data_IF_478677425885
#
_entry.id   IF_478677425885
#
_cell.length_a   1.000
_cell.length_b   1.000
_cell.length_c   1.000
_cell.angle_alpha   90.00
_cell.angle_beta   90.00
_cell.angle_gamma   90.00
#
_symmetry.space_group_name_H-M   'P 1'
#
loop_
_entity.id
_entity.type
_entity.pdbx_description
1 polymer ?
#
# COMPACT_ATOMS: atom_id res chain seq x y z
N UNK A 1 28.77 1.85 -24.52
CA UNK A 1 27.58 2.06 -23.96
C UNK A 1 27.92 2.02 -22.49
N UNK A 2 27.47 2.88 -21.15
CA UNK A 2 27.07 3.11 -20.10
C UNK A 2 25.73 2.31 -19.92
N UNK A 3 26.41 1.51 -18.99
CA UNK A 3 25.24 0.48 -17.86
C UNK A 3 24.51 0.99 -17.12
N UNK A 4 23.14 0.39 -17.06
CA UNK A 4 22.52 1.32 -16.14
C UNK A 4 22.16 0.34 -14.53
N UNK A 5 22.27 1.07 -13.89
CA UNK A 5 22.31 0.81 -12.68
C UNK A 5 21.03 0.73 -11.80
N UNK A 6 20.78 -0.31 -12.22
CA UNK A 6 19.32 -1.54 -11.13
C UNK A 6 19.12 -1.12 -10.29
N UNK A 7 19.00 -0.24 -8.79
CA UNK A 7 19.69 -0.21 -7.67
C UNK A 7 19.35 0.91 -7.13
N UNK A 8 17.81 0.99 -7.03
CA UNK A 8 17.09 2.10 -6.31
C UNK A 8 15.49 1.15 -5.43
N UNK A 9 15.97 0.87 -4.38
CA UNK A 9 14.88 0.44 -3.79
C UNK A 9 14.03 1.17 -2.96
N UNK A 10 13.21 1.81 -3.46
CA UNK A 10 12.14 2.18 -2.71
C UNK A 10 11.25 1.64 -1.64
N UNK A 11 11.08 1.46 -0.75
CA UNK A 11 10.42 0.58 -0.11
C UNK A 11 9.22 1.20 0.92
N UNK A 12 8.19 0.76 -0.64
CA UNK A 12 6.81 0.67 0.20
C UNK A 12 5.72 0.29 0.73
N UNK A 13 5.65 0.76 2.18
CA UNK A 13 5.00 0.01 2.95
C UNK A 13 3.52 0.41 2.79
N UNK A 14 2.57 -0.44 2.58
CA UNK A 14 1.57 -0.50 2.33
C UNK A 14 0.81 -1.05 3.65
N UNK A 15 -0.05 -0.21 4.10
CA UNK A 15 -0.86 0.16 5.13
C UNK A 15 -2.33 0.59 5.47
N UNK A 16 -3.03 -0.66 5.06
CA UNK A 16 -4.47 -0.53 5.10
C UNK A 16 -5.38 -0.35 6.58
N UNK A 17 -5.84 0.68 6.91
CA UNK A 17 -6.86 0.68 7.68
C UNK A 17 -8.05 -0.10 8.21
N UNK A 18 -8.42 -0.49 9.26
CA UNK A 18 -9.70 -1.15 9.28
C UNK A 18 -10.76 0.28 10.06
N UNK A 19 -12.02 0.16 9.36
CA UNK A 19 -13.36 1.03 10.51
C UNK A 19 -14.23 0.74 10.81
N UNK A 20 -14.76 1.35 11.77
CA UNK A 20 -16.13 0.43 12.35
C UNK A 20 -17.13 1.30 11.75
N UNK A 21 -18.52 0.75 11.39
CA UNK A 21 -19.72 1.54 11.24
C UNK A 21 -20.27 1.47 12.13
N UNK A 22 -20.75 3.01 12.88
CA UNK A 22 -22.01 3.46 13.72
C UNK A 22 -22.15 4.54 12.90
N UNK A 23 -23.92 4.06 11.88
CA UNK A 23 -24.84 5.21 11.18
C UNK A 23 -24.40 5.67 9.73
N UNK A 24 -25.86 5.17 9.66
CA UNK A 24 -26.10 5.36 8.08
C UNK A 24 -26.10 5.83 6.69
N UNK A 25 -26.41 5.29 6.02
CA UNK A 25 -26.22 4.95 4.56
C UNK A 25 -26.84 6.41 4.14
N UNK A 26 -25.14 7.05 3.12
CA UNK A 26 -25.46 7.82 2.14
C UNK A 26 -24.27 8.70 1.74
N UNK A 27 -23.24 8.55 0.82
CA UNK A 27 -22.21 8.92 0.38
C UNK A 27 -21.27 8.32 -0.01
N UNK A 28 -20.87 8.63 -1.13
CA UNK A 28 -19.52 8.35 -1.63
C UNK A 28 -18.02 8.38 -0.87
N UNK A 29 -17.51 7.72 -0.12
CA UNK A 29 -16.55 7.91 1.12
C UNK A 29 -15.01 7.53 0.38
N UNK A 30 -14.75 7.82 -0.82
CA UNK A 30 -13.46 8.29 -0.66
C UNK A 30 -12.72 8.95 1.04
N UNK A 31 -12.43 7.83 1.56
CA UNK A 31 -11.60 8.15 2.82
C UNK A 31 -10.62 7.75 2.67
N UNK A 32 -9.44 8.16 2.16
CA UNK A 32 -7.89 8.22 2.30
C UNK A 32 -7.63 8.05 3.40
N UNK A 33 -6.75 7.64 4.20
CA UNK A 33 -6.15 8.18 5.60
C UNK A 33 -4.63 8.23 5.32
N UNK A 34 -3.99 8.98 5.12
CA UNK A 34 -2.66 9.30 5.47
C UNK A 34 -1.95 8.97 6.47
N UNK A 35 -0.87 7.94 6.31
CA UNK A 35 0.01 7.35 7.17
C UNK A 35 1.12 7.29 6.24
N UNK A 36 2.05 8.48 6.81
CA UNK A 36 3.34 8.95 6.53
C UNK A 36 4.55 8.39 7.27
N UNK A 37 5.23 7.44 6.46
CA UNK A 37 6.53 6.97 7.09
C UNK A 37 7.81 7.73 6.03
N UNK A 38 8.18 8.34 6.18
CA UNK A 38 9.74 8.70 5.78
C UNK A 38 11.22 8.44 5.80
N UNK A 39 11.73 7.44 4.84
CA UNK A 39 13.30 7.86 4.42
C UNK A 39 13.15 7.39 2.73
N UNK A 40 13.50 8.22 2.47
CA UNK A 40 14.18 7.84 0.66
C UNK A 40 15.87 8.46 1.14
N UNK A 41 16.12 7.30 0.85
CA UNK A 41 18.29 7.25 0.77
C UNK A 41 17.93 7.97 -0.85
N UNK A 42 19.17 8.72 -1.02
CA UNK A 42 19.58 9.30 -1.77
C UNK A 42 20.17 8.58 -3.04
N UNK A 43 19.62 8.74 -3.95
CA UNK A 43 20.22 8.25 -5.22
C UNK A 43 21.13 8.97 -5.82
N UNK A 44 22.31 8.30 -5.32
CA UNK A 44 24.31 9.24 -5.31
C UNK A 44 24.50 8.28 -6.51
N UNK A 45 24.43 8.26 -8.27
CA UNK A 45 25.72 7.96 -9.02
C UNK A 45 26.46 9.30 -9.11
N UNK A 46 27.88 8.91 -8.54
CA UNK A 46 29.20 9.55 -8.59
C UNK A 46 29.49 10.43 -9.98
N UNK A 47 29.18 10.90 -10.64
CA UNK A 47 30.04 11.15 -11.84
C UNK A 47 29.73 13.33 -11.84
N UNK A 48 31.04 13.79 -11.45
CA UNK A 48 31.81 14.93 -11.23
C UNK A 48 30.73 16.15 -12.46
N UNK A 49 29.56 16.65 -11.89
CA UNK A 49 29.01 17.90 -12.64
C UNK A 49 29.40 18.39 -11.24
N UNK A 50 30.23 20.21 -11.60
CA UNK A 50 29.74 21.03 -10.99
C UNK A 50 28.36 21.64 -11.07
N UNK A 51 27.88 21.84 -10.12
CA UNK A 51 26.75 22.40 -9.36
C UNK A 51 27.28 23.67 -9.76
N UNK A 52 26.74 24.41 -10.89
CA UNK A 52 25.54 25.58 -10.79
C UNK A 52 24.91 25.91 -9.52
N UNK A 53 24.98 26.04 -8.65
CA UNK A 53 23.57 26.35 -7.98
C UNK A 53 22.94 27.55 -8.64
N UNK A 54 21.88 26.83 -9.75
CA UNK A 54 20.47 27.55 -9.65
C UNK A 54 19.70 26.70 -8.19
N UNK A 55 19.89 27.75 -7.38
CA UNK A 55 18.78 27.52 -6.03
C UNK A 55 17.72 27.94 -7.13
N UNK A 56 16.74 27.32 -7.79
CA UNK A 56 15.44 27.37 -8.24
C UNK A 56 14.72 26.71 -6.80
N UNK A 57 14.72 26.97 -5.70
CA UNK A 57 13.32 26.70 -4.96
C UNK A 57 12.17 26.49 -5.68
N UNK A 58 11.88 24.91 -6.02
CA UNK A 58 11.04 24.41 -6.72
C UNK A 58 9.48 25.02 -6.09
N UNK A 59 8.77 26.24 -6.26
CA UNK A 59 8.03 26.18 -5.84
C UNK A 59 6.61 25.38 -5.98
N UNK A 60 6.97 24.09 -6.45
CA UNK A 60 5.38 22.88 -6.20
C UNK A 60 6.18 21.96 -5.34
N UNK A 61 5.64 21.08 -4.68
CA UNK A 61 5.32 19.86 -3.82
C UNK A 61 4.39 18.78 -4.89
N UNK A 62 5.20 17.75 -4.91
CA UNK A 62 4.24 16.65 -5.12
C UNK A 62 3.59 15.55 -4.14
N UNK A 63 2.46 15.28 -4.10
CA UNK A 63 2.41 13.91 -2.87
C UNK A 63 1.51 12.76 -4.19
N UNK A 64 2.24 11.54 -3.74
CA UNK A 64 1.71 10.34 -4.76
C UNK A 64 0.48 9.83 -3.46
N UNK A 65 -0.57 9.17 -4.42
CA UNK A 65 -1.25 8.22 -4.18
C UNK A 65 -1.19 7.20 -4.88
N UNK A 66 -1.40 5.77 -3.92
CA UNK A 66 -1.83 4.54 -4.67
C UNK A 66 -2.81 4.31 -4.15
N UNK A 67 -3.96 3.41 -5.25
CA UNK A 67 -4.75 2.74 -4.30
C UNK A 67 -5.48 1.24 -5.26
N UNK A 68 -4.73 0.04 -4.56
CA UNK A 68 -4.88 -0.69 -4.93
C UNK A 68 -6.15 -1.37 -4.35
N UNK A 69 -6.89 -1.21 -5.33
CA UNK A 69 -8.47 -1.69 -5.21
C UNK A 69 -9.01 -3.49 -5.31
N UNK A 70 -9.63 -3.76 -5.92
CA UNK A 70 -10.75 -5.29 -6.05
C UNK A 70 -10.56 -5.22 -7.84
N UNK A 71 -10.35 -4.52 -8.46
CA UNK A 71 -10.74 -4.22 -9.88
C UNK A 71 -9.18 -3.94 -10.51
N UNK A 72 -8.49 -2.81 -10.07
CA UNK A 72 -7.47 -2.91 -10.26
C UNK A 72 -6.49 -2.08 -9.28
N UNK A 73 -5.35 -1.06 -10.00
CA UNK A 73 -4.38 0.06 -8.98
C UNK A 73 -5.31 0.96 -9.53
N UNK A 74 -4.05 2.24 -8.97
CA UNK A 74 -4.46 3.45 -9.99
C UNK A 74 -3.49 4.45 -8.54
N UNK A 75 -3.22 5.44 -9.69
CA UNK A 75 -2.23 6.17 -9.11
C UNK A 75 -2.53 7.36 -9.12
N UNK A 76 -2.57 8.45 -8.18
CA UNK A 76 -2.73 10.12 -8.17
C UNK A 76 -1.36 10.64 -7.99
N UNK A 77 -1.53 11.97 -8.29
CA UNK A 77 -0.52 13.14 -8.01
C UNK A 77 -0.83 14.38 -7.60
N UNK A 78 -0.74 14.87 -6.82
CA UNK A 78 -1.45 16.03 -6.22
C UNK A 78 -0.42 16.99 -6.02
N UNK A 79 -0.02 18.01 -6.82
CA UNK A 79 0.07 19.44 -6.61
C UNK A 79 0.24 20.01 -5.58
N UNK A 80 0.91 20.58 -4.67
CA UNK A 80 1.05 21.82 -3.43
C UNK A 80 1.57 23.06 -3.81
N UNK A 81 1.47 24.45 -4.60
CA UNK A 81 1.75 25.34 -4.71
C UNK A 81 2.37 26.51 -3.77
N UNK A 82 3.39 26.56 -3.58
CA UNK A 82 4.23 27.61 -2.74
C UNK A 82 3.93 28.88 -2.54
N UNK A 83 3.53 29.59 -3.56
CA UNK A 83 3.43 30.51 -3.78
C UNK A 83 2.17 31.37 -2.40
N UNK A 84 2.97 32.36 -1.63
CA UNK A 84 2.47 32.93 -0.88
C UNK A 84 0.72 33.79 -1.11
N UNK A 85 0.63 34.17 -2.10
CA UNK A 85 -0.81 35.16 -2.47
C UNK A 85 -2.02 34.44 -3.00
N UNK A 86 -1.87 33.00 -2.92
CA UNK A 86 -3.26 32.68 -3.45
C UNK A 86 -3.40 31.37 -2.57
N UNK A 87 -5.28 31.69 -1.93
CA UNK A 87 -5.28 29.99 -1.03
C UNK A 87 -4.34 28.46 -1.43
N UNK A 88 -4.41 27.75 -0.76
CA UNK A 88 -3.71 26.18 -0.31
C UNK A 88 -4.59 25.40 -1.45
N UNK A 89 -4.50 25.68 -2.46
CA UNK A 89 -4.86 24.20 -3.60
C UNK A 89 -4.42 23.72 -3.94
N UNK A 90 -4.25 22.49 -3.32
CA UNK A 90 -3.89 20.75 -3.77
C UNK A 90 -4.65 20.79 -4.80
N UNK A 91 -3.93 20.66 -5.80
CA UNK A 91 -4.72 19.82 -7.32
C UNK A 91 -4.17 18.58 -8.25
N UNK A 92 -4.95 17.57 -7.87
CA UNK A 92 -4.70 16.55 -8.63
C UNK A 92 -4.22 16.71 -9.93
N UNK A 93 -2.68 16.76 -10.21
CA UNK A 93 -1.82 16.91 -11.56
C UNK A 93 -1.91 15.56 -12.99
N UNK A 94 -1.82 14.55 -11.97
CA UNK A 94 -1.74 13.13 -12.80
C UNK A 94 -2.30 12.17 -12.26
N UNK A 95 -3.32 11.63 -13.08
CA UNK A 95 -3.57 10.30 -12.67
C UNK A 95 -3.74 9.23 -13.75
N UNK A 96 -3.58 7.71 -13.58
CA UNK A 96 -3.90 6.65 -14.54
C UNK A 96 -4.17 5.72 -13.55
N UNK A 97 -4.67 4.38 -14.32
CA UNK A 97 -5.22 3.34 -13.41
C UNK A 97 -4.19 1.77 -14.39
N UNK A 98 -4.27 0.90 -14.17
CA UNK A 98 -4.31 -0.50 -14.35
C UNK A 98 -5.35 -1.60 -14.23
N UNK A 99 -6.00 -2.61 -14.83
CA UNK A 99 -7.11 -3.27 -14.62
C UNK A 99 -6.01 -4.51 -13.71
N UNK A 100 -7.13 -4.70 -12.88
CA UNK A 100 -6.05 -6.70 -12.66
C UNK A 100 -6.18 -7.87 -13.84
N UNK A 101 -4.82 -8.50 -13.54
CA UNK A 101 -5.21 -9.91 -14.61
C UNK A 101 -5.16 -11.01 -13.58
N UNK A 102 -4.53 -10.45 -12.32
CA UNK A 102 -4.71 -11.66 -11.06
C UNK A 102 -4.60 -10.66 -9.99
N UNK A 103 -5.77 -10.56 -9.42
CA UNK A 103 -5.46 -9.84 -8.42
C UNK A 103 -5.41 -10.04 -7.07
N UNK A 104 -4.81 -11.38 -7.11
CA UNK A 104 -4.45 -12.34 -5.82
C UNK A 104 -3.11 -12.57 -5.65
N UNK A 105 -2.14 -12.01 -6.86
CA UNK A 105 -1.31 -12.40 -6.67
C UNK A 105 -0.08 -10.91 -6.44
N UNK A 106 0.51 -10.92 -5.61
CA UNK A 106 1.86 -9.92 -5.10
C UNK A 106 2.78 -9.22 -6.09
N UNK A 107 3.21 -10.33 -6.91
CA UNK A 107 3.84 -9.63 -7.92
C UNK A 107 2.97 -8.96 -9.10
N UNK A 108 1.67 -9.07 -9.33
CA UNK A 108 0.63 -8.28 -10.41
C UNK A 108 0.68 -6.97 -9.81
N UNK A 109 0.52 -7.11 -8.14
CA UNK A 109 0.64 -5.67 -7.25
C UNK A 109 2.06 -5.17 -7.45
N UNK A 110 2.53 -5.31 -7.09
CA UNK A 110 3.70 -4.74 -7.73
C UNK A 110 4.21 -4.11 -9.00
N UNK A 111 4.50 -5.20 -10.09
CA UNK A 111 4.12 -4.68 -11.30
C UNK A 111 3.20 -3.94 -12.36
N UNK A 112 1.86 -3.56 -11.08
CA UNK A 112 1.21 -2.91 -11.41
C UNK A 112 1.56 -1.23 -11.20
N UNK A 113 2.79 -1.28 -10.11
CA UNK A 113 2.76 -0.30 -9.22
C UNK A 113 3.78 0.59 -9.83
N UNK A 114 4.67 -0.24 -10.81
CA UNK A 114 5.99 0.06 -11.58
C UNK A 114 5.47 0.55 -12.60
N UNK A 115 4.26 -0.17 -13.38
CA UNK A 115 3.67 0.40 -14.37
C UNK A 115 3.10 1.62 -14.44
N UNK A 116 2.40 2.31 -13.19
CA UNK A 116 1.65 3.06 -12.92
C UNK A 116 3.07 4.44 -12.38
N UNK A 117 4.11 4.20 -12.19
CA UNK A 117 5.23 5.06 -12.04
C UNK A 117 6.32 5.40 -12.94
N UNK A 118 6.00 4.01 -14.11
CA UNK A 118 6.61 4.36 -15.39
C UNK A 118 5.63 5.42 -15.84
N UNK A 119 4.32 5.29 -15.68
CA UNK A 119 3.40 6.14 -16.98
C UNK A 119 3.23 7.77 -16.18
N UNK A 120 3.80 7.96 -15.29
CA UNK A 120 3.90 9.16 -14.67
C UNK A 120 5.08 9.84 -14.82
N UNK A 121 4.83 11.32 -14.78
CA UNK A 121 6.11 12.41 -15.73
C UNK A 121 6.93 12.20 -14.65
N UNK A 122 8.67 12.23 -15.09
CA UNK A 122 9.58 11.78 -14.04
C UNK A 122 10.45 13.11 -13.42
N UNK A 123 9.15 14.76 -14.19
CA UNK A 123 9.48 15.57 -13.59
C UNK A 123 8.89 15.71 -12.34
N UNK A 124 7.34 15.24 -12.24
CA UNK A 124 7.21 15.67 -11.22
C UNK A 124 7.43 14.45 -9.66
N UNK A 125 8.20 13.46 -10.38
CA UNK A 125 8.38 12.22 -9.07
C UNK A 125 9.32 12.89 -8.88
N UNK A 126 10.47 13.28 -9.57
CA UNK A 126 11.76 13.97 -8.85
C UNK A 126 11.14 14.58 -7.74
N UNK A 127 10.23 15.61 -7.60
CA UNK A 127 9.53 16.62 -6.30
C UNK A 127 8.95 16.02 -5.11
N UNK A 128 8.79 14.50 -5.25
CA UNK A 128 7.72 13.47 -4.14
C UNK A 128 7.97 14.21 -2.96
N UNK A 129 7.29 14.55 -1.87
CA UNK A 129 7.66 15.05 -0.71
C UNK A 129 6.92 13.69 0.01
N UNK A 130 5.82 13.02 -0.49
CA UNK A 130 5.17 11.83 0.50
C UNK A 130 4.66 11.12 -0.57
N UNK A 131 4.66 9.66 -0.27
CA UNK A 131 4.01 8.80 -0.83
C UNK A 131 2.76 7.98 0.34
N UNK A 132 1.53 7.86 -0.18
CA UNK A 132 0.38 7.48 0.54
C UNK A 132 0.31 5.65 -0.37
N UNK A 133 -0.23 5.05 0.74
CA UNK A 133 -1.21 3.47 -0.38
C UNK A 133 -1.75 3.00 0.65
N UNK A 134 -3.42 2.82 -0.27
CA UNK A 134 -4.66 1.83 0.19
C UNK A 134 -4.72 1.10 -0.51
N UNK A 135 -4.98 0.11 -0.28
CA UNK A 135 -5.47 -0.72 -0.36
C UNK A 135 -7.09 -1.22 -0.34
N UNK A 136 -7.16 -2.56 -0.46
CA UNK A 136 -8.34 -3.51 -0.01
C UNK A 136 -8.63 -3.56 0.98
N UNK A 137 -9.42 -3.05 2.07
CA UNK A 137 -9.43 -4.02 3.67
C UNK A 137 -9.62 -5.03 3.93
N UNK A 138 -9.00 -5.97 4.68
CA UNK A 138 -8.69 -7.59 5.36
C UNK A 138 -8.10 -8.67 3.50
N UNK A 139 -7.57 -7.52 2.71
CA UNK A 139 -7.25 -8.84 2.13
C UNK A 139 -5.48 -8.53 3.02
N UNK A 140 -4.76 -9.69 2.92
CA UNK A 140 -3.94 -9.78 4.10
C UNK A 140 -2.32 -10.92 3.03
N UNK A 141 -1.44 -10.49 3.60
CA UNK A 141 -0.45 -11.21 3.16
C UNK A 141 0.91 -11.54 4.81
N UNK A 142 1.24 -12.93 4.19
CA UNK A 142 2.68 -13.04 5.57
C UNK A 142 4.11 -12.77 4.63
N UNK A 143 4.46 -11.86 5.12
CA UNK A 143 6.04 -12.03 4.63
C UNK A 143 7.13 -12.47 5.36
N UNK A 144 8.41 -12.71 5.11
CA UNK A 144 9.86 -12.65 6.03
C UNK A 144 10.24 -11.21 6.58
N UNK A 145 10.11 -10.37 7.81
CA UNK A 145 10.70 -9.39 7.66
C UNK A 145 11.57 -9.13 7.92
N UNK A 146 12.51 -10.05 6.81
CA UNK A 146 14.37 -9.80 7.36
C UNK A 146 14.39 -9.29 5.71
N UNK A 147 13.69 -9.62 4.21
CA UNK A 147 13.85 -9.63 2.72
C UNK A 147 12.77 -9.36 2.06
N UNK A 148 11.34 -8.98 3.29
CA UNK A 148 9.88 -8.48 2.35
C UNK A 148 9.34 -8.98 1.43
N UNK A 149 10.12 -10.94 0.89
CA UNK A 149 9.28 -12.18 0.45
C UNK A 149 8.41 -12.36 1.05
N UNK A 150 7.02 -12.89 0.05
CA UNK A 150 5.76 -13.57 0.60
C UNK A 150 6.59 -15.05 1.04
N UNK A 151 5.43 -15.44 1.98
CA UNK A 151 5.79 -16.85 2.71
C UNK A 151 4.84 -17.49 2.45
N UNK A 152 3.53 -16.83 2.20
CA UNK A 152 2.52 -17.98 2.27
C UNK A 152 1.48 -16.86 0.73
N UNK A 153 0.40 -17.62 0.39
CA UNK A 153 -0.21 -16.83 -0.91
C UNK A 153 -1.17 -15.87 -0.42
N UNK A 154 -1.65 -14.90 -0.54
CA UNK A 154 -2.48 -13.98 0.31
C UNK A 154 -4.31 -14.18 0.30
N UNK A 155 -4.28 -13.75 1.34
CA UNK A 155 -6.05 -13.90 1.56
C UNK A 155 -6.40 -13.23 1.16
N UNK A 156 -7.30 -12.70 0.71
CA UNK A 156 -8.40 -11.94 -0.37
C UNK A 156 -9.11 -11.48 0.88
N UNK A 157 -9.86 -10.26 0.70
CA UNK A 157 -11.10 -9.63 1.53
C UNK A 157 -12.39 -10.81 1.73
N UNK A 158 -12.31 -11.16 0.69
CA UNK A 158 -13.64 -12.49 0.29
C UNK A 158 -12.98 -13.78 0.64
N UNK A 159 -11.81 -13.62 0.79
CA UNK A 159 -11.32 -15.38 1.10
C UNK A 159 -12.25 -15.75 2.76
N UNK A 160 -13.03 -16.45 3.12
CA UNK A 160 -13.87 -17.24 4.39
C UNK A 160 -12.92 -18.49 4.71
N UNK A 161 -12.31 -18.36 6.22
CA UNK A 161 -11.57 -19.31 6.33
C UNK A 161 -12.86 -20.51 6.78
N UNK A 162 -13.50 -20.50 7.19
CA UNK A 162 -14.62 -21.66 7.39
C UNK A 162 -14.74 -23.03 6.12
N UNK A 163 -14.28 -22.39 4.27
CA UNK A 163 -14.44 -23.13 3.52
C UNK A 163 -13.18 -24.53 4.00
N UNK A 164 -12.75 -24.43 5.30
CA UNK A 164 -11.17 -25.07 5.82
C UNK A 164 -11.56 -25.81 7.05
N UNK A 165 -11.21 -26.71 7.21
CA UNK A 165 -11.07 -27.29 9.09
C UNK A 165 -10.22 -26.84 9.70
N UNK A 166 -8.91 -26.33 8.74
CA UNK A 166 -8.31 -25.56 9.43
C UNK A 166 -8.74 -24.48 10.39
N UNK A 167 -9.65 -23.97 9.09
CA UNK A 167 -10.07 -22.02 9.57
C UNK A 167 -11.47 -22.34 10.59
N UNK A 168 -12.18 -23.44 10.33
CA UNK A 168 -13.01 -23.62 11.38
C UNK A 168 -12.52 -23.61 13.05
N UNK A 169 -11.57 -24.41 12.88
CA UNK A 169 -10.61 -24.68 14.49
C UNK A 169 -9.94 -22.76 14.43
N UNK A 170 -9.68 -21.97 13.74
CA UNK A 170 -9.37 -21.08 13.81
C UNK A 170 -10.24 -19.90 14.17
N UNK A 171 -11.42 -20.57 13.72
CA UNK A 171 -12.47 -19.98 14.60
C UNK A 171 -13.12 -19.93 15.56
N UNK A 172 -13.42 -21.46 16.29
CA UNK A 172 -13.57 -21.98 17.56
C UNK A 172 -11.96 -21.32 18.57
N UNK A 173 -10.66 -21.18 17.88
CA UNK A 173 -9.67 -20.42 19.32
C UNK A 173 -10.11 -18.85 19.15
N UNK A 174 -10.83 -18.14 17.93
CA UNK A 174 -11.21 -16.72 18.31
C UNK A 174 -12.20 -16.66 18.89
N UNK A 175 -13.16 -17.39 19.16
CA UNK A 175 -14.50 -17.24 19.34
C UNK A 175 -14.98 -16.55 21.22
N UNK A 176 -13.96 -17.52 21.90
CA UNK A 176 -13.43 -17.18 23.48
C UNK A 176 -12.93 -15.65 23.50
N UNK A 177 -12.19 -14.92 22.69
CA UNK A 177 -11.50 -13.69 23.18
C UNK A 177 -11.85 -12.80 22.51
N UNK A 178 -12.67 -12.81 21.47
CA UNK A 178 -13.00 -11.50 21.20
C UNK A 178 -14.48 -10.89 21.19
N UNK A 179 -14.64 -10.10 21.91
CA UNK A 179 -15.86 -9.56 22.08
C UNK A 179 -17.10 -9.95 20.90
N UNK A 180 -18.12 -10.14 21.43
CA UNK A 180 -19.48 -10.12 20.87
C UNK A 180 -19.74 -8.97 19.91
N UNK A 181 -20.20 -9.26 18.71
CA UNK A 181 -20.07 -8.04 17.71
C UNK A 181 -18.72 -7.89 17.15
N UNK A 182 -17.72 -7.82 17.49
CA UNK A 182 -16.42 -7.09 17.22
C UNK A 182 -16.12 -7.50 15.84
N UNK A 183 -15.91 -7.17 14.34
CA UNK A 183 -15.77 -7.15 13.55
C UNK A 183 -14.22 -8.75 13.42
N UNK A 184 -13.62 -8.52 14.12
CA UNK A 184 -12.84 -9.50 14.26
C UNK A 184 -13.11 -10.87 14.41
N UNK A 185 -14.71 -10.77 14.82
CA UNK A 185 -15.05 -12.39 14.25
C UNK A 185 -15.76 -12.84 13.34
N UNK A 186 -15.46 -11.80 12.53
CA UNK A 186 -15.82 -12.04 10.69
C UNK A 186 -15.12 -12.96 10.21
N UNK A 187 -15.70 -14.31 9.15
CA UNK A 187 -15.33 -15.41 8.64
C UNK A 187 -13.72 -14.83 8.06
N UNK A 188 -14.07 -13.79 6.91
CA UNK A 188 -13.50 -12.68 6.35
C UNK A 188 -12.41 -11.96 7.06
N UNK A 189 -12.35 -11.67 8.25
CA UNK A 189 -11.07 -10.90 9.23
C UNK A 189 -9.80 -11.23 8.72
N UNK A 190 -8.99 -10.43 9.22
CA UNK A 190 -7.55 -10.13 9.33
C UNK A 190 -7.18 -11.07 10.38
N UNK A 191 -7.92 -11.07 11.40
CA UNK A 191 -7.51 -12.04 12.91
C UNK A 191 -7.99 -13.24 12.56
N UNK A 192 -8.93 -13.93 11.52
CA UNK A 192 -9.41 -15.03 11.21
C UNK A 192 -8.21 -15.43 10.31
N UNK A 193 -8.06 -14.78 9.22
CA UNK A 193 -6.76 -15.24 8.31
C UNK A 193 -5.55 -15.84 9.05
N UNK A 194 -5.15 -14.72 9.74
CA UNK A 194 -4.23 -15.32 10.89
C UNK A 194 -4.67 -15.97 11.61
N UNK A 195 -5.31 -16.78 12.23
CA UNK A 195 -5.19 -17.60 12.92
C UNK A 195 -5.19 -19.07 12.38
N UNK A 196 -5.81 -19.06 11.50
CA UNK A 196 -6.15 -20.36 9.69
C UNK A 196 -4.61 -20.60 9.30
N UNK A 197 -3.97 -19.42 8.94
CA UNK A 197 -2.51 -20.10 8.49
C UNK A 197 -1.50 -20.38 9.58
N UNK A 198 -2.28 -19.86 11.28
CA UNK A 198 -0.83 -20.57 11.92
C UNK A 198 -1.36 -22.07 12.27
N UNK A 199 -3.19 -22.11 12.40
CA UNK A 199 -3.54 -23.82 12.07
C UNK A 199 -2.77 -24.49 10.93
N UNK A 200 -2.88 -24.48 9.99
CA UNK A 200 -2.10 -24.76 9.06
C UNK A 200 -0.70 -24.85 9.32
N UNK A 201 0.06 -24.30 9.36
CA UNK A 201 1.18 -24.16 9.74
C UNK A 201 2.18 -23.03 10.80
N UNK A 202 2.37 -23.57 12.01
CA UNK A 202 2.63 -22.48 12.96
C UNK A 202 3.70 -21.46 12.30
N UNK A 203 3.33 -19.97 12.22
CA UNK A 203 3.76 -18.73 12.08
C UNK A 203 4.95 -18.73 12.63
N UNK A 204 6.07 -18.28 11.68
CA UNK A 204 7.59 -18.21 12.32
C UNK A 204 8.16 -16.94 12.60
N UNK A 205 9.37 -16.95 13.77
CA UNK A 205 8.93 -15.34 14.27
C UNK A 205 9.96 -14.07 13.01
N UNK A 206 9.63 -15.12 11.74
CA UNK A 206 10.23 -13.96 11.20
C UNK A 206 8.92 -13.36 10.28
N UNK A 207 7.93 -14.33 10.72
CA UNK A 207 6.86 -13.81 9.73
C UNK A 207 6.43 -12.52 10.24
N UNK A 208 5.55 -12.01 8.68
CA UNK A 208 4.82 -10.56 9.30
C UNK A 208 4.04 -10.47 8.70
N UNK A 209 2.24 -9.94 9.44
CA UNK A 209 1.32 -9.68 8.59
C UNK A 209 1.14 -8.76 8.19
N UNK A 210 0.79 -8.58 7.13
CA UNK A 210 0.68 -6.98 6.16
C UNK A 210 -0.72 -7.13 5.36
N UNK A 211 -0.83 -5.72 5.19
CA UNK A 211 -2.23 -5.18 4.24
C UNK A 211 -1.42 -4.48 3.45
#
# INVERSE_FOLDING_TARGET
MPNVSKDSKVRIIIMASSFYPGYSLNIWCVRLFLVVLSTFGKLNDSSVWVRSMSTTSSTKRHFVGFDLGTSGARISIVEESLNDDDNEDCKEVFSSSVDWKEYDDCEAWLDATYTLLDRAPKEMLGDVKSICVSGTSASCLLIDGKNGKMTRNPRMYNYDVTCTDTGMRAMSLLDPYVPSKHTARANTSSFAKLLSWHQESKIQKTERLTH
#
